data_IF_725175838111
#
_entry.id   IF_725175838111
#
_cell.length_a   1.000
_cell.length_b   1.000
_cell.length_c   1.000
_cell.angle_alpha   90.00
_cell.angle_beta   90.00
_cell.angle_gamma   90.00
#
_symmetry.space_group_name_H-M   'P 1'
#
loop_
_entity.id
_entity.type
_entity.pdbx_description
1 polymer ?
#
# COMPACT_ATOMS: atom_id res chain seq x y z
N UNK A 1 -3.54 20.22 10.80
CA UNK A 1 -3.78 18.79 11.75
C UNK A 1 -3.42 18.05 11.22
N UNK A 2 -2.89 17.26 12.13
CA UNK A 2 -2.35 15.51 12.33
C UNK A 2 -2.91 14.58 11.63
N UNK A 3 -3.68 13.81 11.07
CA UNK A 3 -4.62 13.01 11.25
C UNK A 3 -3.82 11.71 11.83
N UNK A 4 -3.96 11.58 13.21
CA UNK A 4 -3.88 10.36 13.92
C UNK A 4 -3.87 9.32 12.88
N UNK A 5 -2.95 8.43 12.18
CA UNK A 5 -3.09 7.61 12.01
C UNK A 5 -2.73 6.43 12.89
N UNK A 6 -3.95 5.28 13.01
CA UNK A 6 -4.01 4.26 13.86
C UNK A 6 -2.64 3.23 13.35
N UNK A 7 -1.16 3.53 12.75
CA UNK A 7 -0.72 2.71 12.84
C UNK A 7 0.54 2.82 13.42
N UNK A 8 1.17 1.38 13.99
CA UNK A 8 1.90 1.01 14.74
C UNK A 8 2.82 0.97 13.64
N UNK A 9 3.98 0.48 13.69
CA UNK A 9 5.40 0.92 13.23
C UNK A 9 5.04 -1.04 12.04
N UNK A 10 5.04 -0.33 10.76
CA UNK A 10 5.46 -1.62 9.56
C UNK A 10 6.57 -1.58 9.72
N UNK A 11 7.03 -3.34 9.29
CA UNK A 11 8.24 -3.55 8.90
C UNK A 11 8.06 -5.01 7.66
N UNK A 12 8.87 -4.95 6.79
CA UNK A 12 9.40 -5.52 5.74
C UNK A 12 10.77 -5.64 5.18
N UNK A 13 10.58 -6.51 4.45
CA UNK A 13 12.17 -7.19 4.04
C UNK A 13 12.45 -6.81 2.04
N UNK A 14 13.42 -6.32 2.84
CA UNK A 14 14.23 -6.21 0.95
C UNK A 14 14.93 -6.90 0.58
N UNK A 15 14.91 -7.88 -0.57
CA UNK A 15 16.68 -8.79 -0.88
C UNK A 15 16.91 -8.52 -2.44
N UNK A 16 18.57 -8.54 -2.71
CA UNK A 16 18.77 -8.63 -3.89
C UNK A 16 18.00 -9.89 -4.69
N UNK A 17 17.76 -9.74 -5.74
CA UNK A 17 17.57 -10.37 -6.91
C UNK A 17 18.22 -11.40 -7.53
N UNK A 18 19.48 -10.91 -7.70
CA UNK A 18 20.66 -12.01 -7.86
C UNK A 18 21.33 -13.05 -7.00
N UNK A 19 21.16 -12.93 -5.48
CA UNK A 19 21.62 -13.52 -4.26
C UNK A 19 20.83 -13.52 -3.30
N UNK A 20 21.14 -14.97 -2.50
CA UNK A 20 20.34 -14.67 -0.87
C UNK A 20 21.33 -13.67 0.29
N UNK A 21 22.42 -13.09 -0.02
CA UNK A 21 23.47 -13.03 0.84
C UNK A 21 23.94 -11.58 0.86
N UNK A 22 23.52 -10.83 -0.75
CA UNK A 22 24.26 -9.22 -0.29
C UNK A 22 22.85 -8.80 0.00
N UNK A 23 23.00 -7.29 0.36
CA UNK A 23 22.23 -6.22 -0.48
C UNK A 23 21.00 -6.62 0.28
N UNK A 24 20.56 -7.01 1.94
CA UNK A 24 19.60 -7.55 2.38
C UNK A 24 19.11 -6.44 3.29
N UNK A 25 17.96 -6.01 3.33
CA UNK A 25 17.32 -5.04 4.19
C UNK A 25 15.82 -5.52 5.01
N UNK A 26 16.38 -4.89 6.29
CA UNK A 26 15.02 -4.80 6.86
C UNK A 26 14.51 -3.49 6.55
N UNK A 27 13.54 -3.00 6.23
CA UNK A 27 13.13 -1.95 6.22
C UNK A 27 11.82 -1.45 6.84
N UNK A 28 12.31 -0.16 7.67
CA UNK A 28 11.33 0.47 9.01
C UNK A 28 10.39 1.18 8.46
N UNK A 29 9.24 1.25 8.70
CA UNK A 29 7.86 2.20 8.54
C UNK A 29 7.85 2.71 9.56
N UNK A 30 6.94 4.29 9.55
CA UNK A 30 6.25 4.82 10.67
C UNK A 30 4.86 4.32 10.78
N UNK A 31 3.98 3.89 9.45
CA UNK A 31 3.20 2.96 9.25
C UNK A 31 2.81 2.10 8.17
N UNK A 32 2.17 1.18 8.14
CA UNK A 32 1.49 1.23 6.63
C UNK A 32 1.29 1.84 5.61
N UNK A 33 0.78 3.09 5.62
CA UNK A 33 0.27 3.87 4.74
C UNK A 33 1.83 4.61 4.22
N UNK A 34 2.75 4.39 5.20
CA UNK A 34 3.96 5.34 4.59
C UNK A 34 4.97 3.89 3.59
N UNK A 35 4.43 3.04 4.20
CA UNK A 35 5.17 1.75 3.24
C UNK A 35 4.61 1.72 1.29
N UNK A 36 3.38 1.85 1.56
CA UNK A 36 2.21 2.29 0.61
C UNK A 36 2.75 3.17 -0.41
N UNK A 37 2.67 4.26 0.30
CA UNK A 37 3.21 5.47 0.20
C UNK A 37 4.69 5.61 -0.76
N UNK A 38 5.93 5.39 0.46
CA UNK A 38 6.88 5.14 -0.36
C UNK A 38 6.96 4.30 -2.30
N UNK A 39 6.31 2.90 -1.66
CA UNK A 39 6.53 1.80 -2.85
C UNK A 39 5.43 2.66 -4.25
N UNK A 40 4.87 3.49 -4.04
CA UNK A 40 4.04 4.51 -4.96
C UNK A 40 4.65 5.49 -5.80
N UNK A 41 5.62 6.09 -4.95
CA UNK A 41 7.01 6.91 -5.37
C UNK A 41 8.00 6.28 -6.40
N UNK A 42 8.17 5.20 -5.88
CA UNK A 42 8.81 4.44 -6.45
C UNK A 42 8.63 3.90 -7.62
N UNK A 43 7.44 3.46 -7.75
CA UNK A 43 6.82 3.07 -9.29
C UNK A 43 6.59 4.51 -9.92
N UNK A 44 6.10 5.57 -9.31
CA UNK A 44 5.84 6.92 -10.34
C UNK A 44 6.80 7.44 -10.76
N UNK A 45 8.15 7.20 -9.69
CA UNK A 45 9.65 7.99 -10.37
C UNK A 45 10.08 7.38 -11.75
N UNK A 46 9.64 5.66 -11.75
CA UNK A 46 9.90 4.88 -13.03
C UNK A 46 8.90 5.03 -13.99
N UNK A 47 7.71 4.79 -13.56
CA UNK A 47 6.97 5.58 -14.96
C UNK A 47 6.88 7.27 -15.61
N UNK A 48 7.28 8.08 -14.38
CA UNK A 48 7.73 9.08 -15.20
C UNK A 48 9.35 9.66 -15.67
N UNK A 49 10.08 8.07 -16.09
CA UNK A 49 11.23 7.99 -16.95
C UNK A 49 12.34 8.34 -16.05
N UNK A 50 12.02 8.14 -14.50
CA UNK A 50 13.32 7.73 -13.75
C UNK A 50 13.74 6.44 -13.80
N UNK A 51 14.37 5.20 -14.50
CA UNK A 51 14.50 4.22 -14.49
C UNK A 51 15.47 3.99 -13.29
N UNK A 52 15.97 4.59 -12.42
CA UNK A 52 16.88 3.79 -11.46
C UNK A 52 16.70 2.49 -10.43
N UNK A 53 15.32 2.63 -10.14
CA UNK A 53 14.74 2.29 -9.57
C UNK A 53 13.76 0.64 -10.01
N UNK A 54 13.49 1.09 -11.17
CA UNK A 54 12.69 0.00 -12.04
C UNK A 54 13.10 -1.65 -11.46
N UNK A 55 14.39 -2.17 -11.37
CA UNK A 55 13.97 -2.80 -10.68
C UNK A 55 13.77 -3.23 -9.12
N UNK A 56 13.13 -2.04 -8.50
CA UNK A 56 12.51 -2.29 -7.24
C UNK A 56 11.01 -3.32 -7.57
N UNK A 57 10.62 -4.15 -6.74
CA UNK A 57 9.47 -4.27 -6.99
C UNK A 57 8.82 -5.36 -5.42
N UNK A 58 7.72 -4.95 -5.47
CA UNK A 58 6.97 -5.86 -4.02
C UNK A 58 6.76 -6.85 -4.71
N UNK A 59 6.48 -7.70 -3.63
CA UNK A 59 6.27 -8.90 -4.14
C UNK A 59 5.17 -9.32 -3.08
N UNK A 60 4.81 -9.04 -1.71
CA UNK A 60 3.97 -8.76 -1.03
C UNK A 60 4.27 -7.94 0.34
N UNK A 61 3.15 -7.22 0.63
CA UNK A 61 2.93 -5.91 1.21
C UNK A 61 4.70 -5.78 2.17
N UNK A 62 5.11 -7.03 2.90
CA UNK A 62 6.38 -7.11 3.75
C UNK A 62 7.33 -7.60 2.92
N UNK A 63 7.30 -7.51 1.39
CA UNK A 63 8.28 -8.55 1.10
C UNK A 63 8.73 -7.91 -0.61
N UNK A 64 9.89 -7.18 -0.69
CA UNK A 64 10.37 -6.50 -1.56
C UNK A 64 11.74 -7.15 -2.43
N UNK A 65 11.87 -7.04 -3.74
CA UNK A 65 12.93 -7.28 -4.18
C UNK A 65 13.90 -6.43 -5.21
N UNK A 66 14.94 -6.05 -5.33
CA UNK A 66 15.31 -5.17 -5.92
C UNK A 66 16.77 -5.72 -6.85
N UNK A 67 17.29 -4.78 -7.62
CA UNK A 67 18.83 -5.05 -8.15
C UNK A 67 19.61 -3.57 -8.02
N UNK A 68 20.72 -4.06 -6.88
CA UNK A 68 21.79 -3.00 -6.41
C UNK A 68 22.53 -2.99 -7.40
N UNK A 69 22.81 -3.57 -8.87
CA UNK A 69 23.31 -2.94 -9.74
C UNK A 69 22.41 -2.17 -10.71
N UNK A 70 21.28 -2.11 -10.11
CA UNK A 70 20.63 -1.18 -10.96
C UNK A 70 20.29 0.25 -10.26
N UNK A 71 19.91 -0.35 -9.18
CA UNK A 71 19.99 1.12 -8.27
C UNK A 71 19.28 0.16 -6.69
N UNK A 72 20.04 0.44 -5.44
CA UNK A 72 19.82 0.41 -4.65
C UNK A 72 18.97 0.68 -3.52
N UNK A 73 17.61 -0.11 -3.04
CA UNK A 73 16.46 0.18 -2.69
C UNK A 73 16.60 0.96 -1.65
N UNK A 74 17.78 0.90 -0.69
CA UNK A 74 18.04 1.83 0.13
C UNK A 74 18.28 3.40 -0.06
N UNK A 75 18.60 3.78 -0.93
CA UNK A 75 19.07 4.82 -1.68
C UNK A 75 17.37 6.03 -2.05
N UNK A 76 16.25 5.38 -1.94
CA UNK A 76 14.99 5.95 -2.45
C UNK A 76 15.24 7.07 -1.75
N UNK A 77 14.96 7.10 -0.37
CA UNK A 77 14.75 7.58 0.66
C UNK A 77 15.54 8.67 0.93
N UNK A 78 16.65 8.47 -0.27
CA UNK A 78 17.79 9.93 0.25
C UNK A 78 17.99 10.78 -1.37
N UNK A 79 17.13 9.86 -2.07
CA UNK A 79 16.82 10.75 -3.52
C UNK A 79 15.94 11.43 -3.99
N UNK A 80 16.18 12.78 -4.31
CA UNK A 80 15.72 14.15 -4.66
C UNK A 80 14.21 13.80 -5.39
N UNK A 81 14.19 12.81 -7.10
CA UNK A 81 13.15 12.38 -7.44
C UNK A 81 12.27 11.20 -6.97
N UNK A 82 12.19 10.99 -5.92
CA UNK A 82 12.12 9.96 -5.49
C UNK A 82 11.34 9.65 -4.13
N UNK A 83 11.77 9.96 -3.14
CA UNK A 83 11.18 9.49 -1.48
C UNK A 83 11.69 10.65 -0.59
N UNK A 84 12.33 11.51 -1.28
CA UNK A 84 13.22 12.28 -0.41
C UNK A 84 12.22 12.96 1.09
N UNK A 85 10.82 13.13 0.78
CA UNK A 85 10.21 13.75 1.51
C UNK A 85 9.75 12.86 2.29
N UNK A 86 9.75 11.40 2.34
CA UNK A 86 9.59 10.30 3.52
C UNK A 86 10.61 10.10 4.33
N UNK A 87 12.02 10.69 4.33
CA UNK A 87 12.81 11.07 5.42
C UNK A 87 12.81 11.13 6.54
N UNK A 88 12.86 10.22 7.55
CA UNK A 88 12.47 10.79 9.21
C UNK A 88 11.21 9.85 9.17
N UNK A 89 10.53 8.90 8.21
CA UNK A 89 9.27 8.06 8.22
C UNK A 89 10.18 6.53 7.95
N UNK A 90 10.60 6.23 7.32
CA UNK A 90 12.00 5.09 6.53
C UNK A 90 12.74 4.97 6.78
N UNK A 91 13.60 4.24 7.31
CA UNK A 91 14.48 3.98 7.42
C UNK A 91 15.04 2.29 6.96
N UNK A 92 16.50 2.29 6.62
CA UNK A 92 16.85 1.20 6.19
C UNK A 92 17.98 0.32 6.96
N UNK A 93 17.67 -0.86 7.13
CA UNK A 93 18.58 -1.52 8.15
C UNK A 93 19.55 -2.96 7.39
N UNK A 94 20.56 -2.51 6.67
CA UNK A 94 21.54 -3.60 5.97
C UNK A 94 21.89 -4.59 7.05
N UNK A 95 21.33 -5.86 6.34
CA UNK A 95 21.05 -7.03 7.45
C UNK A 95 22.42 -7.41 6.96
N UNK A 96 23.12 -8.30 8.19
CA UNK A 96 24.34 -8.99 8.23
C UNK A 96 24.88 -10.09 7.30
N UNK A 97 25.59 -9.87 6.48
CA UNK A 97 25.55 -11.21 5.29
C UNK A 97 25.80 -12.41 6.39
N UNK A 98 26.11 -13.51 5.63
CA UNK A 98 25.65 -15.17 6.07
C UNK A 98 25.54 -15.58 7.89
N UNK A 99 26.51 -14.49 8.89
CA UNK A 99 26.32 -15.03 10.03
C UNK A 99 25.45 -14.67 10.67
N UNK A 100 24.71 -13.50 10.19
CA UNK A 100 23.54 -13.56 11.38
C UNK A 100 22.20 -14.68 11.06
N UNK A 101 22.37 -15.55 12.31
CA UNK A 101 22.00 -16.65 12.95
C UNK A 101 20.58 -16.17 13.11
N UNK A 102 20.43 -14.59 13.59
CA UNK A 102 19.30 -14.12 14.12
C UNK A 102 18.82 -12.86 13.48
N UNK A 103 18.07 -13.49 12.75
CA UNK A 103 16.89 -12.00 11.85
C UNK A 103 16.01 -12.63 12.65
N UNK A 104 15.23 -11.19 12.98
CA UNK A 104 13.83 -10.90 13.70
C UNK A 104 13.25 -11.17 12.85
N UNK A 105 12.29 -12.14 13.28
CA UNK A 105 10.72 -12.49 11.80
C UNK A 105 9.97 -11.50 12.36
N UNK A 106 10.10 -10.61 11.19
CA UNK A 106 8.92 -9.77 10.64
C UNK A 106 7.39 -10.28 11.05
N UNK A 107 6.44 -10.34 12.11
CA UNK A 107 5.22 -10.92 12.43
C UNK A 107 4.42 -10.89 10.87
N UNK A 108 3.91 -11.91 10.21
CA UNK A 108 2.92 -11.95 9.26
C UNK A 108 1.65 -11.08 9.62
N UNK A 109 1.40 -10.05 8.75
CA UNK A 109 0.22 -9.00 9.16
C UNK A 109 -0.41 -9.24 7.59
N UNK A 110 -1.49 -9.77 8.15
CA UNK A 110 -2.89 -9.80 7.61
C UNK A 110 -3.62 -8.77 6.83
N UNK A 111 -2.65 -7.98 6.33
CA UNK A 111 -3.37 -6.62 6.06
C UNK A 111 -3.81 -6.96 4.18
N UNK A 112 -5.29 -6.65 4.06
CA UNK A 112 -5.58 -6.74 2.39
C UNK A 112 -5.16 -5.66 1.40
N UNK A 113 -4.71 -5.99 0.93
CA UNK A 113 -3.34 -4.87 -0.14
C UNK A 113 -4.18 -4.37 -1.21
N UNK A 114 -4.53 -3.02 -0.77
CA UNK A 114 -5.53 -2.14 -1.37
C UNK A 114 -4.98 -1.71 -3.23
N UNK A 115 -4.92 -2.33 -4.28
CA UNK A 115 -4.64 -2.01 -5.08
C UNK A 115 -5.88 -1.57 -6.44
N UNK A 116 -5.29 -0.62 -7.31
CA UNK A 116 -6.46 -0.07 -8.33
C UNK A 116 -7.09 -0.75 -9.06
N UNK A 117 -8.22 -1.31 -9.33
CA UNK A 117 -9.62 -2.29 -9.10
C UNK A 117 -9.60 -3.23 -8.78
N UNK A 118 -8.87 -3.68 -7.19
CA UNK A 118 -9.11 -4.68 -6.58
C UNK A 118 -10.62 -4.73 -5.54
N UNK A 119 -11.29 -5.82 -5.22
CA UNK A 119 -12.44 -6.11 -5.01
C UNK A 119 -12.35 -6.57 -3.45
N UNK A 120 -13.38 -5.54 -2.53
CA UNK A 120 -13.28 -5.94 -1.13
C UNK A 120 -15.03 -5.81 -0.72
N UNK A 121 -14.98 -6.55 0.53
CA UNK A 121 -16.01 -6.04 1.23
C UNK A 121 -15.40 -5.19 2.27
N UNK A 122 -16.05 -4.23 2.54
CA UNK A 122 -16.54 -2.69 3.34
C UNK A 122 -16.29 -2.98 4.60
N UNK A 123 -16.42 -3.46 5.72
CA UNK A 123 -16.92 -3.40 7.00
C UNK A 123 -16.41 -2.26 7.85
N UNK A 124 -17.63 -2.29 9.37
CA UNK A 124 -17.06 -1.16 10.54
C UNK A 124 -15.83 -2.16 11.09
N UNK A 125 -15.02 -0.82 11.65
CA UNK A 125 -13.91 -0.95 12.33
C UNK A 125 -14.42 -1.81 13.78
N UNK A 126 -15.43 -0.45 14.55
CA UNK A 126 -15.71 -0.64 16.05
C UNK A 126 -16.63 -1.43 16.09
N UNK A 127 -17.65 -2.13 14.83
CA UNK A 127 -18.61 -3.21 15.01
C UNK A 127 -18.08 -4.22 13.78
N UNK A 128 -17.37 -5.40 13.53
CA UNK A 128 -16.48 -6.29 12.85
C UNK A 128 -17.37 -6.94 11.61
N UNK A 129 -18.92 -7.23 12.59
CA UNK A 129 -19.79 -8.19 12.07
C UNK A 129 -20.75 -7.21 10.83
N UNK A 130 -20.61 -5.94 10.68
CA UNK A 130 -21.61 -4.95 10.13
C UNK A 130 -20.37 -4.82 8.80
N UNK A 131 -21.32 -5.12 7.61
CA UNK A 131 -20.89 -4.67 6.29
C UNK A 131 -21.29 -4.05 5.52
N UNK A 132 -21.02 -3.12 4.36
CA UNK A 132 -21.26 -2.31 3.67
C UNK A 132 -22.41 -3.45 2.21
N UNK A 133 -23.30 -2.57 2.27
CA UNK A 133 -24.55 -3.63 1.40
C UNK A 133 -25.70 -2.67 0.38
N UNK A 134 -24.96 -3.06 -0.81
CA UNK A 134 -25.51 -2.57 -1.43
C UNK A 134 -26.85 -3.14 -2.54
N UNK A 135 -27.87 -2.10 -2.54
CA UNK A 135 -29.12 -2.37 -2.55
C UNK A 135 -29.57 -2.08 -4.17
N UNK A 136 -29.32 -2.81 -4.82
CA UNK A 136 -29.78 -2.38 -6.31
C UNK A 136 -31.27 -2.23 -6.88
N UNK A 137 -32.36 -2.47 -6.02
CA UNK A 137 -33.44 -2.30 -6.40
C UNK A 137 -33.88 -0.55 -5.87
N UNK A 138 -33.14 0.12 -4.87
CA UNK A 138 -32.98 1.15 -4.05
C UNK A 138 -31.49 2.32 -4.49
N UNK A 139 -30.83 1.68 -4.91
CA UNK A 139 -29.59 2.32 -5.46
C UNK A 139 -28.82 3.09 -4.45
N UNK A 140 -28.92 2.14 -3.49
CA UNK A 140 -28.30 2.64 -1.87
C UNK A 140 -27.33 1.83 -1.62
N UNK A 141 -26.37 2.16 -0.76
CA UNK A 141 -25.49 1.45 0.08
C UNK A 141 -25.79 1.89 1.56
N UNK A 142 -26.13 0.27 2.42
CA UNK A 142 -26.56 0.73 3.69
C UNK A 142 -25.22 -0.12 4.86
N UNK A 143 -25.56 -0.01 5.77
CA UNK A 143 -24.77 -1.39 6.82
C UNK A 143 -25.67 -2.25 6.93
N UNK A 144 -25.23 -3.30 7.24
CA UNK A 144 -25.86 -4.29 7.39
C UNK A 144 -24.85 -5.84 8.23
N UNK A 145 -25.90 -6.57 8.73
CA UNK A 145 -25.29 -7.81 9.31
C UNK A 145 -25.49 -9.31 8.67
N UNK A 146 -26.23 -9.25 7.96
CA UNK A 146 -26.76 -10.47 7.47
C UNK A 146 -26.15 -10.02 5.76
N UNK A 147 -26.02 -9.18 5.59
CA UNK A 147 -26.08 -9.26 4.01
C UNK A 147 -24.24 -8.13 3.77
N UNK A 148 -23.81 -8.71 2.59
CA UNK A 148 -22.16 -7.75 2.47
C UNK A 148 -22.38 -7.89 0.53
N UNK A 149 -22.21 -6.77 0.14
CA UNK A 149 -21.50 -6.59 -1.50
C UNK A 149 -19.97 -6.36 -1.54
N UNK A 150 -19.15 -7.16 -2.15
CA UNK A 150 -18.07 -6.79 -2.98
C UNK A 150 -18.07 -5.96 -3.90
N UNK A 151 -17.26 -4.77 -3.18
CA UNK A 151 -17.26 -3.34 -3.89
C UNK A 151 -15.32 -3.21 -4.60
N UNK A 152 -15.53 -3.04 -5.85
CA UNK A 152 -14.30 -2.52 -6.35
C UNK A 152 -13.90 -1.14 -6.44
N UNK A 153 -12.42 -1.10 -5.88
CA UNK A 153 -12.27 0.45 -5.54
C UNK A 153 -11.03 0.63 -7.03
N UNK A 154 -11.55 2.10 -7.24
CA UNK A 154 -10.52 2.42 -8.40
C UNK A 154 -10.14 4.08 -8.12
N UNK A 155 -9.00 4.27 -8.71
CA UNK A 155 -8.14 5.28 -8.50
C UNK A 155 -9.32 6.50 -9.30
N UNK A 156 -9.84 7.62 -8.88
CA UNK A 156 -10.23 8.37 -10.13
C UNK A 156 -9.44 8.69 -11.16
N UNK A 157 -8.26 9.33 -10.78
CA UNK A 157 -6.98 9.59 -12.07
C UNK A 157 -7.35 8.54 -12.91
N UNK A 158 -7.49 8.42 -14.29
CA UNK A 158 -7.66 7.65 -15.48
C UNK A 158 -6.43 7.00 -15.83
N UNK A 159 -5.72 7.79 -15.74
CA UNK A 159 -4.22 7.69 -16.14
C UNK A 159 -3.52 6.51 -15.16
N UNK A 160 -3.94 6.23 -14.05
CA UNK A 160 -3.28 4.85 -13.10
C UNK A 160 -3.49 4.17 -13.72
N UNK A 161 -2.43 3.41 -13.88
CA UNK A 161 -2.41 2.11 -14.03
C UNK A 161 -3.03 0.91 -12.85
N UNK A 162 -3.60 -0.15 -13.76
CA UNK A 162 -4.56 -0.87 -12.88
C UNK A 162 -3.32 -1.83 -12.21
N UNK A 163 -3.59 -2.40 -10.82
CA UNK A 163 -3.06 -2.79 -10.00
C UNK A 163 -2.13 -1.93 -9.26
N UNK A 164 -1.96 -0.96 -9.20
CA UNK A 164 -1.30 0.61 -8.41
C UNK A 164 -1.62 0.40 -7.32
N UNK A 165 -0.95 0.91 -5.97
CA UNK A 165 -1.14 0.51 -4.52
C UNK A 165 -1.69 2.07 -4.10
N UNK A 166 -2.88 1.83 -4.35
CA UNK A 166 -4.07 2.80 -3.59
C UNK A 166 -3.54 3.45 -2.09
N UNK A 167 -3.27 4.59 -1.80
CA UNK A 167 -2.54 5.69 -1.13
C UNK A 167 -3.77 6.93 -0.56
N UNK A 168 -3.83 7.16 0.48
CA UNK A 168 -4.42 8.09 1.42
C UNK A 168 -4.63 9.06 0.89
N UNK A 169 -3.62 9.88 -0.51
CA UNK A 169 -3.93 10.76 -1.02
C UNK A 169 -4.85 10.83 -2.41
N UNK A 170 -5.22 9.58 -2.95
CA UNK A 170 -6.05 8.80 -3.73
C UNK A 170 -7.40 9.36 -3.77
N UNK A 171 -7.96 10.05 -4.53
CA UNK A 171 -9.09 10.21 -4.81
C UNK A 171 -9.64 8.99 -5.34
N UNK A 172 -10.74 8.02 -4.82
CA UNK A 172 -11.47 6.59 -5.21
C UNK A 172 -12.67 6.76 -4.96
N UNK A 173 -13.13 6.10 -6.62
CA UNK A 173 -14.43 6.00 -6.65
C UNK A 173 -14.57 4.00 -6.39
N UNK A 174 -16.28 3.76 -5.90
CA UNK A 174 -16.33 2.47 -5.89
C UNK A 174 -17.59 2.06 -7.03
N UNK A 175 -17.19 0.93 -7.55
CA UNK A 175 -17.74 -0.30 -8.21
C UNK A 175 -18.35 -1.15 -7.93
N UNK A 176 -19.66 -1.26 -8.36
CA UNK A 176 -20.38 -2.34 -8.15
C UNK A 176 -20.84 -3.32 -9.34
N UNK A 177 -20.30 -4.66 -9.81
CA UNK A 177 -20.54 -5.45 -10.92
C UNK A 177 -20.59 -3.96 -12.05
N UNK A 178 -19.44 -3.18 -12.33
CA UNK A 178 -18.99 -2.56 -13.17
C UNK A 178 -19.87 -0.88 -13.23
N UNK A 179 -20.92 -0.83 -12.40
CA UNK A 179 -21.88 0.66 -12.18
C UNK A 179 -21.41 1.28 -10.78
N UNK A 180 -20.93 2.86 -11.45
CA UNK A 180 -20.22 3.75 -10.50
C UNK A 180 -21.11 3.99 -9.31
N UNK A 181 -21.38 3.59 -7.90
CA UNK A 181 -21.76 4.11 -7.16
C UNK A 181 -21.50 5.23 -6.46
N UNK A 182 -21.14 6.29 -6.99
CA UNK A 182 -20.49 7.85 -6.30
C UNK A 182 -20.69 7.83 -4.80
N UNK A 183 -19.92 7.50 -4.04
CA UNK A 183 -19.91 7.64 -2.95
C UNK A 183 -19.53 9.17 -2.76
N UNK A 184 -20.19 9.96 -2.99
CA UNK A 184 -20.02 11.54 -2.79
C UNK A 184 -19.59 11.57 -1.15
N UNK A 185 -18.58 12.60 -1.04
CA UNK A 185 -18.14 12.91 0.73
C UNK A 185 -19.52 13.98 1.01
N UNK A 186 -20.86 13.88 0.72
CA UNK A 186 -21.76 14.67 1.47
C UNK A 186 -22.54 14.46 2.70
N UNK A 187 -21.88 13.51 3.04
CA UNK A 187 -22.50 12.89 4.48
C UNK A 187 -21.32 12.13 5.19
N UNK A 188 -20.49 12.43 5.76
CA UNK A 188 -19.55 12.00 6.79
C UNK A 188 -19.20 10.54 7.19
N UNK A 189 -18.71 9.84 5.72
CA UNK A 189 -18.24 8.37 5.72
C UNK A 189 -16.80 8.47 5.12
N UNK A 190 -15.76 9.20 6.30
CA UNK A 190 -14.59 8.93 5.94
C UNK A 190 -14.56 7.33 5.98
N UNK A 191 -13.68 7.43 5.05
CA UNK A 191 -13.24 6.17 4.61
C UNK A 191 -11.65 6.19 4.35
N UNK A 192 -11.20 5.47 6.27
CA UNK A 192 -10.33 5.73 6.75
C UNK A 192 -9.44 4.41 6.40
N UNK A 193 -8.52 4.35 5.55
CA UNK A 193 -7.51 3.06 5.14
C UNK A 193 -6.84 2.78 6.63
#
# INVERSE_FOLDING_TARGET
MSSNSNGGLFYAYAKNILDDVTYRYLITFATRDVADTWYRLVTDSVADGYVRYAAVQRVTPQFYTHNPGVGNIALTITDQKVALDLRGKVFFTLINDRDGRIQSIVPVLNYAEHSNGASFYIRSIPQPDTYWFYDTSRNVVFASRDRRTRFTINIADKNRAAGAVIIGSDDVYLTVNGTNIGVTNQQNFAIYF
#
